data_IF_391955658706
#
_entry.id   IF_391955658706
#
_cell.length_a   1.000
_cell.length_b   1.000
_cell.length_c   1.000
_cell.angle_alpha   90.00
_cell.angle_beta   90.00
_cell.angle_gamma   90.00
#
_symmetry.space_group_name_H-M   'P 1'
#
loop_
_entity.id
_entity.type
_entity.pdbx_description
1 polymer ?
#
# COMPACT_ATOMS: atom_id res chain seq x y z
N UNK A 1 5.68 -32.16 -24.34
CA UNK A 1 5.91 -32.04 -22.85
C UNK A 1 8.06 -31.68 -22.83
N UNK A 2 8.74 -31.67 -23.55
CA UNK A 2 9.58 -30.98 -23.45
C UNK A 2 10.00 -29.30 -23.11
N UNK A 3 8.76 -28.87 -23.81
CA UNK A 3 8.83 -27.48 -23.38
C UNK A 3 8.64 -27.33 -22.08
N UNK A 4 8.01 -27.82 -20.80
CA UNK A 4 7.75 -27.24 -19.52
C UNK A 4 9.08 -27.90 -19.01
N UNK A 5 9.62 -29.22 -19.39
CA UNK A 5 11.03 -29.52 -18.67
C UNK A 5 12.38 -28.61 -18.95
N UNK A 6 12.11 -27.86 -20.22
CA UNK A 6 13.09 -27.01 -20.81
C UNK A 6 12.95 -25.60 -19.93
N UNK A 7 11.77 -25.29 -19.55
CA UNK A 7 11.29 -23.89 -18.83
C UNK A 7 11.65 -24.17 -17.10
N UNK A 8 11.80 -25.29 -16.43
CA UNK A 8 12.03 -25.65 -15.13
C UNK A 8 13.55 -25.45 -15.57
N UNK A 9 14.36 -26.27 -15.84
CA UNK A 9 15.63 -26.30 -15.52
C UNK A 9 16.14 -24.66 -16.11
N UNK A 10 15.83 -23.68 -16.92
CA UNK A 10 15.83 -22.30 -17.50
C UNK A 10 15.67 -21.59 -16.09
N UNK A 11 14.17 -21.77 -15.47
CA UNK A 11 14.07 -21.14 -14.25
C UNK A 11 13.76 -21.86 -12.97
N UNK A 12 14.65 -22.30 -12.50
CA UNK A 12 14.54 -23.36 -11.22
C UNK A 12 14.08 -22.47 -10.55
N UNK A 13 13.55 -21.40 -10.33
CA UNK A 13 13.29 -20.66 -9.01
C UNK A 13 12.18 -19.40 -9.68
N UNK A 14 10.75 -19.29 -9.50
CA UNK A 14 9.71 -18.47 -9.98
C UNK A 14 9.73 -17.62 -9.01
N UNK A 15 9.77 -17.93 -8.20
CA UNK A 15 9.45 -17.23 -6.49
C UNK A 15 10.45 -16.06 -6.13
N UNK A 16 9.78 -15.15 -5.30
CA UNK A 16 10.91 -13.87 -4.87
C UNK A 16 11.63 -14.41 -3.08
N UNK A 17 12.58 -14.44 -2.76
CA UNK A 17 13.06 -14.39 -1.53
C UNK A 17 12.95 -13.47 -0.84
N UNK A 18 11.30 -13.41 -0.15
CA UNK A 18 10.99 -12.59 0.85
C UNK A 18 10.74 -13.08 2.33
N UNK A 19 11.10 -12.73 3.22
CA UNK A 19 11.22 -10.84 3.22
C UNK A 19 12.69 -10.62 3.05
N UNK A 20 13.53 -11.89 3.01
CA UNK A 20 14.97 -11.62 2.86
C UNK A 20 15.85 -10.41 1.58
N UNK A 21 14.84 -10.46 0.68
CA UNK A 21 15.04 -9.98 -0.71
C UNK A 21 14.81 -8.58 -1.14
N UNK A 22 14.94 -7.96 -1.91
CA UNK A 22 14.25 -6.72 -2.70
C UNK A 22 13.08 -7.20 -3.43
N UNK A 23 12.22 -6.94 -3.29
CA UNK A 23 10.48 -7.01 -3.62
C UNK A 23 10.45 -6.23 -5.03
N UNK A 24 10.50 -6.37 -6.06
CA UNK A 24 9.71 -6.39 -6.96
C UNK A 24 8.38 -5.70 -7.50
N UNK A 25 8.26 -4.29 -7.08
CA UNK A 25 7.00 -4.20 -6.68
C UNK A 25 6.65 -2.78 -7.78
N UNK A 26 7.03 -3.21 -9.08
CA UNK A 26 6.71 -2.13 -10.47
C UNK A 26 5.61 -2.38 -10.81
N UNK A 27 4.70 -3.52 -10.90
CA UNK A 27 3.25 -3.20 -10.95
C UNK A 27 2.56 -2.72 -9.76
N UNK A 28 2.92 -2.86 -8.68
CA UNK A 28 2.53 -2.82 -7.67
C UNK A 28 1.28 -1.06 -7.28
N UNK A 29 -0.07 -1.20 -7.55
CA UNK A 29 -0.15 0.27 -7.13
C UNK A 29 -0.47 1.10 -5.84
N UNK A 30 0.04 0.61 -4.52
CA UNK A 30 0.33 1.23 -3.51
C UNK A 30 -0.70 0.74 -2.34
N UNK A 31 -0.56 1.12 -1.53
CA UNK A 31 -1.58 1.33 -0.11
C UNK A 31 -1.92 2.42 -0.29
N UNK A 32 -3.50 3.23 -0.65
CA UNK A 32 -3.55 4.25 -0.08
C UNK A 32 -3.46 4.98 1.42
N UNK A 33 -2.93 6.03 1.52
CA UNK A 33 -2.53 6.50 3.05
C UNK A 33 -3.06 8.02 2.50
N UNK A 34 -3.13 8.45 4.03
CA UNK A 34 -3.60 9.32 4.43
C UNK A 34 -2.83 10.27 5.52
N UNK A 35 -2.00 11.46 5.15
CA UNK A 35 -1.12 12.37 5.68
C UNK A 35 -2.08 13.29 6.53
N UNK A 36 -2.20 12.83 7.42
CA UNK A 36 -2.51 14.17 9.06
C UNK A 36 -2.14 15.58 8.51
N UNK A 37 -0.96 15.69 8.64
CA UNK A 37 -0.55 16.71 8.45
C UNK A 37 -0.66 18.04 7.47
N UNK A 38 -1.22 17.31 6.42
CA UNK A 38 -1.68 17.88 5.28
C UNK A 38 -2.91 17.58 4.76
N UNK A 39 -3.32 17.15 5.58
CA UNK A 39 -5.09 16.95 4.96
C UNK A 39 -6.16 18.31 6.26
N UNK A 40 -6.62 18.74 4.93
CA UNK A 40 -7.41 19.95 5.17
C UNK A 40 -8.84 19.39 5.57
N UNK A 41 -9.22 18.01 5.82
CA UNK A 41 -10.62 17.77 5.95
C UNK A 41 -11.42 18.15 5.69
N UNK A 42 -11.48 18.25 4.22
CA UNK A 42 -12.57 18.37 3.17
C UNK A 42 -13.64 17.69 2.79
N UNK A 43 -12.96 16.16 3.58
CA UNK A 43 -14.27 15.28 3.48
C UNK A 43 -14.21 14.77 2.00
N UNK A 44 -14.02 15.15 1.09
CA UNK A 44 -14.03 14.82 -0.16
C UNK A 44 -14.41 13.58 -0.39
N UNK A 45 -13.27 12.34 -0.20
CA UNK A 45 -12.46 11.10 -0.42
C UNK A 45 -13.10 10.41 0.66
N UNK A 46 -13.85 10.77 1.82
CA UNK A 46 -14.81 10.01 2.43
C UNK A 46 -16.46 9.84 1.56
N UNK A 47 -16.86 10.85 0.82
CA UNK A 47 -18.29 11.03 0.51
C UNK A 47 -17.81 10.42 -1.13
N UNK A 48 -16.73 10.10 -1.70
CA UNK A 48 -16.51 9.19 -2.76
C UNK A 48 -15.95 7.75 -2.81
N UNK A 49 -15.74 7.57 -1.41
CA UNK A 49 -15.13 5.84 -1.29
C UNK A 49 -16.58 5.07 -1.29
N UNK A 50 -16.37 4.20 -2.33
CA UNK A 50 -17.65 2.85 -2.66
C UNK A 50 -17.51 2.27 -1.45
N UNK A 51 -16.90 2.17 -0.62
CA UNK A 51 -17.02 0.82 0.59
C UNK A 51 -17.26 1.74 1.57
N UNK A 52 -17.53 2.81 1.78
CA UNK A 52 -17.22 3.87 3.40
C UNK A 52 -16.16 3.32 3.75
N UNK A 53 -15.09 3.05 3.24
CA UNK A 53 -13.60 2.37 3.91
C UNK A 53 -12.51 3.75 4.76
N UNK A 54 -13.23 4.81 4.16
CA UNK A 54 -12.83 6.35 5.02
C UNK A 54 -13.69 6.88 6.08
N UNK A 55 -13.00 7.28 7.15
CA UNK A 55 -13.77 7.58 8.51
C UNK A 55 -12.88 8.62 9.35
N UNK A 56 -14.22 9.32 10.28
CA UNK A 56 -13.52 10.33 11.21
C UNK A 56 -12.89 9.20 11.92
N UNK A 57 -11.99 9.73 13.09
CA UNK A 57 -11.07 8.74 13.85
C UNK A 57 -11.74 9.57 15.12
N UNK A 58 -11.84 8.65 16.40
CA UNK A 58 -12.61 9.54 17.62
C UNK A 58 -12.44 10.03 18.39
N UNK A 59 -10.94 10.23 18.29
CA UNK A 59 -10.56 11.44 19.16
C UNK A 59 -9.80 12.46 18.88
N UNK A 60 -9.87 12.78 17.20
CA UNK A 60 -8.93 14.38 17.04
C UNK A 60 -9.47 14.60 15.22
N UNK A 61 -10.35 13.78 15.46
CA UNK A 61 -11.20 14.22 14.29
C UNK A 61 -10.33 13.78 12.74
N UNK A 62 -9.25 12.94 12.90
CA UNK A 62 -8.70 12.65 11.65
C UNK A 62 -9.27 11.93 10.85
N UNK A 63 -8.89 11.97 9.21
CA UNK A 63 -9.49 11.46 8.83
C UNK A 63 -8.73 9.50 8.62
N UNK A 64 -9.45 8.51 8.82
CA UNK A 64 -8.44 7.22 8.41
C UNK A 64 -9.26 6.33 7.70
N UNK A 65 -8.48 5.49 6.95
CA UNK A 65 -8.72 4.37 6.40
C UNK A 65 -8.88 2.95 6.91
N UNK A 66 -10.33 2.69 6.72
CA UNK A 66 -10.43 1.41 7.31
C UNK A 66 -9.77 0.23 6.57
N UNK A 67 -8.60 -0.46 6.56
CA UNK A 67 -8.25 -1.45 5.58
C UNK A 67 -9.05 -3.12 5.54
N UNK A 68 -9.98 -3.01 6.59
CA UNK A 68 -10.79 -4.53 6.26
C UNK A 68 -12.21 -4.17 5.19
N UNK A 69 -12.02 -2.74 4.94
CA UNK A 69 -13.44 -2.76 4.00
C UNK A 69 -12.93 -1.83 2.79
N UNK A 70 -11.53 -1.32 2.67
CA UNK A 70 -11.17 -0.99 1.39
C UNK A 70 -10.74 -1.64 0.41
N UNK A 71 -11.38 -1.23 -0.82
CA UNK A 71 -10.50 -2.56 -2.08
C UNK A 71 -9.85 -1.88 -2.91
N UNK A 72 -8.69 -0.80 -2.03
CA UNK A 72 -7.91 -0.42 -3.09
C UNK A 72 -8.03 0.19 -4.37
N UNK A 73 -8.69 1.12 -4.47
CA UNK A 73 -9.60 1.50 -5.89
C UNK A 73 -8.56 2.60 -6.03
N UNK A 74 -8.52 3.30 -5.52
CA UNK A 74 -7.56 4.61 -5.13
C UNK A 74 -8.02 5.78 -5.41
N UNK A 75 -9.34 6.05 -5.34
CA UNK A 75 -10.30 6.94 -5.54
C UNK A 75 -10.05 8.37 -4.74
N UNK A 76 -9.70 7.79 -3.78
CA UNK A 76 -9.75 8.64 -2.25
C UNK A 76 -8.14 9.17 -2.97
N UNK A 77 -6.96 9.12 -3.60
CA UNK A 77 -6.19 9.78 -3.92
C UNK A 77 -5.96 10.82 -5.29
N UNK A 78 -7.34 10.23 -5.91
CA UNK A 78 -7.46 10.82 -7.28
C UNK A 78 -8.55 11.93 -6.88
N UNK A 79 -9.02 11.91 -5.87
CA UNK A 79 -10.16 13.84 -5.46
C UNK A 79 -9.67 13.97 -4.71
N UNK A 80 -8.25 13.83 -3.50
CA UNK A 80 -7.89 14.74 -3.25
C UNK A 80 -7.50 15.74 -3.86
N UNK A 81 -8.00 17.05 -2.94
CA UNK A 81 -7.26 18.69 -3.66
C UNK A 81 -5.99 19.00 -3.01
N UNK A 82 -5.71 18.36 -1.83
CA UNK A 82 -4.37 18.60 -1.27
C UNK A 82 -3.43 18.02 -1.49
N UNK A 83 -3.22 17.00 -2.11
CA UNK A 83 -2.58 15.19 -2.24
C UNK A 83 -2.33 14.67 -1.15
N UNK A 84 -2.98 14.78 0.47
CA UNK A 84 -2.88 14.06 1.56
C UNK A 84 -3.16 12.86 1.55
N UNK A 85 -4.01 12.46 0.80
CA UNK A 85 -4.22 10.79 0.11
C UNK A 85 -2.82 10.46 -1.12
N UNK A 86 -2.36 9.93 -0.43
CA UNK A 86 -1.27 9.29 -1.68
C UNK A 86 -0.98 7.90 -1.10
N UNK A 87 -0.53 6.77 -2.16
CA UNK A 87 -0.24 5.77 -2.21
C UNK A 87 1.35 5.39 -1.81
N UNK A 88 1.47 4.64 -0.64
CA UNK A 88 2.75 4.04 -0.52
C UNK A 88 3.37 2.70 -0.52
N UNK A 89 4.12 2.44 -0.79
CA UNK A 89 4.70 1.20 -1.43
C UNK A 89 4.58 -0.10 -0.36
N UNK A 90 3.70 0.19 0.85
CA UNK A 90 3.64 -0.52 1.77
C UNK A 90 2.55 -1.99 1.53
N UNK A 91 2.38 -2.85 2.06
CA UNK A 91 1.72 -4.01 1.65
C UNK A 91 1.78 -5.23 2.46
N UNK A 92 2.06 -4.77 3.94
CA UNK A 92 2.18 -5.60 5.05
C UNK A 92 1.11 -5.63 5.87
N UNK A 93 -0.28 -5.92 4.95
CA UNK A 93 -1.65 -5.42 6.25
C UNK A 93 -2.05 -6.16 6.38
N UNK A 94 -1.20 -8.11 6.81
CA UNK A 94 -1.76 -8.87 7.41
C UNK A 94 -1.68 -8.63 8.93
N UNK A 95 -2.38 -8.53 9.71
CA UNK A 95 -2.89 -8.70 10.64
C UNK A 95 -3.82 -9.90 11.57
N UNK A 96 -3.68 -10.17 12.79
CA UNK A 96 -4.51 -11.06 13.37
C UNK A 96 -5.72 -10.61 14.22
N UNK A 97 -5.73 -9.13 14.29
CA UNK A 97 -7.14 -9.09 14.92
C UNK A 97 -7.92 -7.94 13.74
N UNK A 98 -8.84 -8.31 13.43
CA UNK A 98 -10.12 -7.07 12.25
C UNK A 98 -9.98 -5.88 12.93
N UNK A 99 -9.54 -5.40 14.30
CA UNK A 99 -9.53 -4.02 15.09
C UNK A 99 -8.01 -3.47 14.62
N UNK A 100 -6.96 -3.91 14.12
CA UNK A 100 -6.01 -3.63 14.28
C UNK A 100 -5.60 -3.07 12.46
N UNK A 101 -6.57 -3.78 11.92
CA UNK A 101 -6.76 -3.04 10.26
C UNK A 101 -7.78 -1.83 10.31
N UNK A 102 -8.35 -1.54 11.31
CA UNK A 102 -9.34 -0.68 11.37
C UNK A 102 -8.66 0.78 12.00
N UNK A 103 -8.63 2.34 11.50
CA UNK A 103 -7.93 3.44 12.26
C UNK A 103 -6.75 2.98 12.12
N UNK A 104 -5.88 2.72 11.40
CA UNK A 104 -4.48 2.86 11.32
C UNK A 104 -4.24 4.55 10.59
N UNK A 105 -4.30 5.53 11.01
CA UNK A 105 -3.47 6.21 10.73
C UNK A 105 -1.76 5.97 10.28
N UNK A 106 -1.52 5.46 9.07
CA UNK A 106 -0.72 5.34 8.79
C UNK A 106 0.48 6.02 9.03
N UNK A 107 0.67 6.66 10.67
CA UNK A 107 1.90 7.72 10.27
C UNK A 107 3.31 6.78 9.88
N UNK A 108 3.63 7.47 8.78
CA UNK A 108 4.83 7.03 8.11
C UNK A 108 5.54 7.63 9.06
N UNK A 109 5.70 7.43 10.37
CA UNK A 109 7.15 7.40 10.83
C UNK A 109 8.11 6.80 10.03
N UNK A 110 9.04 7.46 9.16
CA UNK A 110 10.30 7.62 8.72
C UNK A 110 11.12 6.36 9.65
N UNK A 111 9.90 5.46 10.02
CA UNK A 111 10.90 3.67 10.22
C UNK A 111 11.69 2.87 9.16
N UNK A 112 13.22 3.76 9.22
CA UNK A 112 13.74 2.96 8.48
C UNK A 112 13.71 2.44 7.11
N UNK A 113 12.86 2.73 6.32
CA UNK A 113 12.83 1.71 4.52
C UNK A 113 14.61 1.66 4.49
N UNK A 114 14.85 0.25 4.18
CA UNK A 114 16.15 -0.20 3.66
C UNK A 114 16.07 0.79 2.81
N UNK A 115 16.97 1.60 2.65
CA UNK A 115 17.62 1.85 1.34
C UNK A 115 17.52 0.95 0.36
N UNK A 116 16.41 0.99 -0.59
CA UNK A 116 16.13 -0.01 -1.57
C UNK A 116 16.51 1.00 -2.84
N UNK A 117 18.13 0.57 -3.46
CA UNK A 117 18.88 1.54 -4.43
C UNK A 117 18.43 0.58 -5.24
N UNK A 118 17.78 0.59 -6.09
CA UNK A 118 17.26 -0.06 -7.09
C UNK A 118 18.08 -0.18 -8.14
N UNK A 119 19.08 -1.07 -7.73
CA UNK A 119 19.94 -1.89 -8.70
C UNK A 119 19.21 -2.40 -9.55
N UNK A 120 19.67 -1.36 -10.73
CA UNK A 120 19.04 -1.63 -12.18
C UNK A 120 20.14 -3.04 -12.25
N UNK A 121 19.26 -4.17 -12.41
CA UNK A 121 19.89 -5.26 -13.31
C UNK A 121 20.20 -4.93 -14.23
N UNK A 122 21.09 -4.39 -15.08
CA UNK A 122 22.75 -4.24 -15.95
C UNK A 122 22.82 -5.37 -15.83
N UNK A 123 22.56 -6.28 -16.59
CA UNK A 123 23.78 -7.68 -17.15
C UNK A 123 22.54 -8.94 -16.96
N UNK A 124 21.99 -9.16 -18.01
CA UNK A 124 21.95 -10.30 -18.83
C UNK A 124 20.92 -10.15 -20.32
#
# INVERSE_FOLDING_TARGET
MFRTLKKIIQYPRVTQVYPKGPLDTGMFRGTPAIDPAVCTRCETCLKRCPTAAIVHGSEDGRIGINYDACIFCNLCVEVCPSGAAHNIPEFQLAKKSRSELRLTPVVVEERDLPDVSYAVLEDM
#
